data_IF_258725113133
#
_entry.id   IF_258725113133
#
_cell.length_a   1.000
_cell.length_b   1.000
_cell.length_c   1.000
_cell.angle_alpha   90.00
_cell.angle_beta   90.00
_cell.angle_gamma   90.00
#
_symmetry.space_group_name_H-M   'P 1'
#
loop_
_entity.id
_entity.type
_entity.pdbx_description
1 polymer ?
#
# COMPACT_ATOMS: atom_id res chain seq x y z
N UNK A 1 -2.10 -11.75 4.07
CA UNK A 1 -1.35 -11.01 2.45
C UNK A 1 -0.62 -9.38 2.97
N UNK A 2 0.11 -9.20 1.72
CA UNK A 2 0.60 -7.59 1.60
C UNK A 2 0.32 -7.19 0.53
N UNK A 3 -0.19 -6.02 0.80
CA UNK A 3 -0.06 -5.27 -0.45
C UNK A 3 1.38 -3.70 0.12
N UNK A 4 1.74 -4.14 -1.51
CA UNK A 4 2.86 -3.21 -1.57
C UNK A 4 1.94 -1.65 -1.97
N UNK A 5 2.51 -0.11 -1.71
CA UNK A 5 2.08 0.69 -2.26
C UNK A 5 3.21 2.10 -2.65
N UNK A 6 4.11 2.18 -3.36
CA UNK A 6 4.72 2.83 -3.72
C UNK A 6 3.98 4.67 -4.56
N UNK A 7 5.46 4.89 -4.33
CA UNK A 7 5.56 6.45 -5.02
C UNK A 7 4.53 7.41 -3.95
N UNK A 8 4.91 7.06 -3.00
CA UNK A 8 4.07 7.75 -1.88
C UNK A 8 4.99 9.11 -1.59
N UNK A 9 4.63 9.98 -0.93
CA UNK A 9 4.63 11.30 -0.52
C UNK A 9 5.82 11.06 0.42
N UNK A 10 7.12 12.11 0.96
CA UNK A 10 8.08 11.65 2.12
C UNK A 10 7.34 11.74 3.28
N UNK A 11 6.30 12.57 3.26
CA UNK A 11 5.86 12.78 5.06
C UNK A 11 3.85 11.93 4.86
N UNK A 12 3.99 10.83 4.18
CA UNK A 12 2.85 10.40 4.37
C UNK A 12 2.98 9.67 5.70
N UNK A 13 1.32 9.33 6.02
CA UNK A 13 1.35 8.81 7.65
C UNK A 13 0.66 7.55 7.68
N UNK A 14 0.88 6.67 8.39
CA UNK A 14 0.11 5.71 8.33
C UNK A 14 -1.38 5.92 8.80
N UNK A 15 -1.85 6.74 8.88
CA UNK A 15 -3.18 7.07 8.70
C UNK A 15 -3.66 7.11 7.34
N UNK A 16 -2.57 8.37 6.77
CA UNK A 16 -3.72 8.26 4.98
C UNK A 16 -3.17 6.76 4.78
N UNK A 17 -2.30 6.30 4.77
CA UNK A 17 -2.98 4.56 4.25
C UNK A 17 -3.72 3.99 4.62
N UNK A 18 -4.23 4.05 5.91
CA UNK A 18 -5.55 3.37 6.12
C UNK A 18 -6.81 4.20 5.56
N UNK A 19 -6.75 5.87 5.35
CA UNK A 19 -7.70 6.25 4.89
C UNK A 19 -7.51 5.88 3.04
N UNK A 20 -6.65 5.45 2.56
CA UNK A 20 -6.75 5.15 1.18
C UNK A 20 -7.16 3.88 1.14
N UNK A 21 -7.25 2.55 2.17
CA UNK A 21 -7.35 1.57 2.31
C UNK A 21 -9.22 1.96 2.87
N UNK A 22 -9.78 3.05 2.91
CA UNK A 22 -11.28 3.26 3.47
C UNK A 22 -11.66 2.84 4.84
N UNK A 23 -10.50 3.01 5.40
CA UNK A 23 -10.53 1.85 6.89
C UNK A 23 -10.50 1.07 7.16
N UNK A 24 -10.20 0.08 6.19
CA UNK A 24 -10.30 -1.26 6.45
C UNK A 24 -10.05 -1.94 8.01
N UNK A 25 -10.78 -2.13 8.60
CA UNK A 25 -10.61 -3.34 9.86
C UNK A 25 -9.69 -4.43 9.89
N UNK A 26 -9.68 -4.94 8.49
CA UNK A 26 -8.81 -6.09 8.30
C UNK A 26 -7.10 -5.69 8.49
N UNK A 27 -6.94 -4.35 8.32
CA UNK A 27 -5.36 -4.31 8.53
C UNK A 27 -4.67 -4.45 10.04
N UNK A 28 -3.41 -5.12 10.00
CA UNK A 28 -3.11 -5.43 10.70
C UNK A 28 -1.63 -4.80 11.37
N UNK A 29 -0.87 -4.35 10.15
CA UNK A 29 0.54 -3.61 10.27
C UNK A 29 0.62 -2.66 9.00
N UNK A 30 0.94 -1.87 9.63
CA UNK A 30 1.72 -0.59 8.31
C UNK A 30 3.01 -0.51 8.53
N UNK A 31 3.90 -0.68 7.52
CA UNK A 31 5.38 -0.57 7.45
C UNK A 31 5.45 0.76 6.56
N UNK A 32 6.43 1.74 6.85
CA UNK A 32 6.46 2.76 5.83
C UNK A 32 7.94 2.88 5.41
N UNK A 33 8.48 2.77 4.24
CA UNK A 33 9.83 2.92 4.11
C UNK A 33 10.09 3.68 3.01
N UNK A 34 11.53 4.30 3.39
CA UNK A 34 11.73 5.19 2.08
C UNK A 34 13.32 5.10 1.51
N UNK A 35 13.75 3.71 2.10
CA UNK A 35 14.78 3.15 1.91
C UNK A 35 15.82 4.18 0.21
N UNK A 36 17.02 4.85 0.59
CA UNK A 36 17.70 5.61 -0.84
C UNK A 36 16.84 6.17 -1.63
N UNK A 37 15.61 6.34 -1.24
CA UNK A 37 14.94 7.68 -1.90
C UNK A 37 14.30 8.63 -1.10
N UNK A 38 14.72 9.57 -0.72
CA UNK A 38 14.01 10.75 0.51
C UNK A 38 12.75 11.02 -0.42
N UNK A 39 12.04 11.00 -2.03
CA UNK A 39 11.38 11.72 -2.15
C UNK A 39 10.21 10.94 -2.52
N UNK A 40 10.30 9.14 -2.32
CA UNK A 40 9.70 8.17 -2.54
C UNK A 40 9.63 7.41 -1.36
N UNK A 41 8.09 6.73 -1.18
CA UNK A 41 7.79 6.37 0.62
C UNK A 41 7.89 4.89 -0.35
N UNK A 42 7.29 3.75 0.23
CA UNK A 42 6.56 2.54 -0.05
C UNK A 42 5.96 2.07 1.31
N UNK A 43 4.60 1.70 1.36
CA UNK A 43 4.17 1.18 2.43
C UNK A 43 3.57 -0.29 2.37
N UNK A 44 4.31 -0.87 2.81
CA UNK A 44 3.52 -2.56 3.15
C UNK A 44 2.90 -2.70 3.93
N UNK A 45 1.37 -2.84 3.72
CA UNK A 45 0.40 -3.32 4.46
C UNK A 45 -0.05 -4.63 4.58
N UNK A 46 -0.07 -5.28 5.90
CA UNK A 46 -0.28 -6.49 6.28
C UNK A 46 -1.60 -6.14 6.63
N UNK A 47 -2.79 -7.50 5.62
CA UNK A 47 -4.14 -7.04 5.97
C UNK A 47 -4.61 -8.46 5.63
N UNK A 48 -5.66 -8.94 6.26
CA UNK A 48 -5.82 -10.35 6.97
C UNK A 48 -7.16 -10.45 5.67
N UNK A 49 -6.92 -10.90 4.43
CA UNK A 49 -8.09 -10.95 3.28
C UNK A 49 -7.08 -11.89 2.51
N UNK A 50 -8.15 -12.46 1.81
CA UNK A 50 -7.88 -13.59 0.50
C UNK A 50 -6.75 -12.98 -0.41
N UNK A 51 -5.79 -14.02 -0.77
CA UNK A 51 -4.95 -13.38 -2.07
C UNK A 51 -5.82 -12.91 -3.23
N UNK A 52 -6.76 -12.99 -3.12
CA UNK A 52 -7.65 -12.43 -4.55
C UNK A 52 -7.80 -11.17 -3.96
N UNK A 53 -8.49 -11.49 -2.77
CA UNK A 53 -8.97 -9.58 -2.20
C UNK A 53 -8.27 -8.83 -2.48
N UNK A 54 -7.36 -9.53 -1.54
CA UNK A 54 -5.84 -8.36 -1.63
C UNK A 54 -5.10 -8.00 -3.57
N UNK A 55 -5.44 -8.89 -4.25
CA UNK A 55 -5.11 -8.38 -5.53
C UNK A 55 -6.32 -7.19 -6.17
N UNK A 56 -7.44 -7.52 -5.66
CA UNK A 56 -8.70 -6.53 -5.52
C UNK A 56 -8.32 -5.01 -5.28
N UNK A 57 -7.72 -4.98 -4.04
CA UNK A 57 -7.61 -3.68 -3.19
C UNK A 57 -6.39 -3.20 -4.06
N UNK A 58 -5.60 -3.92 -4.21
CA UNK A 58 -4.12 -3.72 -5.11
C UNK A 58 -5.09 -2.69 -6.19
N UNK A 59 -5.59 -3.26 -6.81
CA UNK A 59 -5.64 -2.78 -8.57
C UNK A 59 -6.58 -1.70 -7.86
N UNK A 60 -7.29 -1.58 -6.98
CA UNK A 60 -8.02 -0.18 -6.58
C UNK A 60 -7.14 0.95 -6.67
N UNK A 61 -5.91 0.51 -5.90
CA UNK A 61 -5.02 1.51 -5.75
C UNK A 61 -4.30 1.95 -6.75
N UNK A 62 -4.18 1.28 -7.59
CA UNK A 62 -2.87 1.09 -8.61
C UNK A 62 -3.20 2.49 -9.29
N UNK A 63 -2.52 3.23 -9.53
CA UNK A 63 -2.87 4.91 -10.73
C UNK A 63 -3.21 5.79 -9.59
N UNK A 64 -3.80 5.12 -8.68
CA UNK A 64 -4.87 6.70 -7.73
C UNK A 64 -3.79 7.82 -7.70
N UNK A 65 -4.55 8.75 -7.54
CA UNK A 65 -3.82 9.93 -7.81
C UNK A 65 -4.25 10.50 -5.99
N UNK A 66 -2.71 11.01 -5.72
CA UNK A 66 -2.42 11.35 -4.66
C UNK A 66 -2.01 12.15 -3.97
N UNK A 67 -1.92 13.16 -3.43
CA UNK A 67 -1.17 14.47 -3.36
C UNK A 67 0.00 14.95 -5.02
N UNK A 68 -0.68 14.98 -5.92
CA UNK A 68 -0.12 15.17 -6.95
C UNK A 68 0.73 14.39 -7.70
N UNK A 69 0.78 12.82 -6.96
CA UNK A 69 1.36 11.96 -7.83
C UNK A 69 0.31 10.34 -8.31
N UNK A 70 0.84 9.76 -8.63
CA UNK A 70 -0.20 8.42 -9.46
C UNK A 70 0.66 7.67 -8.88
N UNK A 71 0.08 6.81 -7.57
CA UNK A 71 0.71 5.47 -6.64
C UNK A 71 0.72 4.34 -7.54
N UNK A 72 1.75 3.60 -6.98
CA UNK A 72 1.56 2.17 -8.02
C UNK A 72 1.42 1.15 -6.43
N UNK A 73 0.40 0.14 -6.59
CA UNK A 73 0.12 -0.99 -5.89
C UNK A 73 0.07 -2.20 -6.20
N UNK A 74 0.52 -3.35 -5.35
CA UNK A 74 0.34 -4.47 -6.12
C UNK A 74 0.64 -4.91 -4.98
N UNK A 75 0.22 -6.53 -5.24
CA UNK A 75 0.37 -8.01 -4.53
C UNK A 75 2.00 -8.58 -4.94
N UNK A 76 2.68 -9.24 -4.41
CA UNK A 76 3.44 -10.45 -4.57
C UNK A 76 3.06 -11.70 -5.62
N UNK A 77 3.11 -11.95 -6.13
CA UNK A 77 2.67 -13.19 -7.13
C UNK A 77 3.14 -14.33 -6.52
N UNK A 78 4.04 -14.47 -5.86
CA UNK A 78 4.88 -15.74 -5.01
C UNK A 78 4.32 -15.73 -3.99
N UNK A 79 3.23 -15.62 -3.01
CA UNK A 79 3.33 -15.53 -1.96
C UNK A 79 3.39 -17.23 -1.91
N UNK A 80 4.54 -17.26 -0.41
CA UNK A 80 4.56 -18.81 0.55
C UNK A 80 5.69 -19.60 -0.83
N UNK A 81 5.89 -18.97 -1.52
CA UNK A 81 7.00 -19.75 -1.74
C UNK A 81 8.56 -20.42 -1.44
#
# INVERSE_FOLDING_TARGET
MVITISNLPPHVTEEQIIELLQGDSRIQRITLNNEGNPDKVMAFVEIDVSRLEAQFLANKLNHAYFEERHLDAYTPLFMGR
#
